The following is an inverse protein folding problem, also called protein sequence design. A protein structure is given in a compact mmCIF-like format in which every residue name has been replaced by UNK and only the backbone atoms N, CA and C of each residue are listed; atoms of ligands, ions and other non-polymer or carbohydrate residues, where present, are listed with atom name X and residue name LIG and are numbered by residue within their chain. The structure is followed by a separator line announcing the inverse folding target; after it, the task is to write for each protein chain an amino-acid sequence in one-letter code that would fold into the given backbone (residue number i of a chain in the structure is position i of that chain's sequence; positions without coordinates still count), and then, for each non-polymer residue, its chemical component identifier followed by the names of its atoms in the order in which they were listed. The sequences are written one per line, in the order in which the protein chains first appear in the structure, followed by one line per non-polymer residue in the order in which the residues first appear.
data_IF_010774721963
#
_entry.id   IF_010774721963
#
_cell.length_a   1.000
_cell.length_b   1.000
_cell.length_c   1.000
_cell.angle_alpha   90.00
_cell.angle_beta   90.00
_cell.angle_gamma   90.00
#
_symmetry.space_group_name_H-M   'P 1'
#
loop_
_entity.id
_entity.type
_entity.pdbx_description
1 polymer ?
#
# COMPACT_ATOMS: atom_id res chain seq x y z
N UNK A 1 12.08 56.16 0.17
CA UNK A 1 11.70 55.69 1.36
C UNK A 1 10.11 56.11 1.58
N UNK A 2 9.34 55.16 1.43
CA UNK A 2 7.82 55.15 1.24
C UNK A 2 7.37 55.59 2.90
N UNK A 3 6.69 56.66 3.35
CA UNK A 3 6.62 56.88 5.02
C UNK A 3 4.98 55.75 4.67
N UNK A 4 4.63 55.25 5.63
CA UNK A 4 3.34 54.59 6.38
C UNK A 4 3.02 54.75 7.47
N UNK A 5 2.81 56.16 8.07
CA UNK A 5 2.27 56.72 9.08
C UNK A 5 0.90 56.99 9.29
N UNK A 6 -0.07 56.36 8.57
CA UNK A 6 -1.85 56.70 8.73
C UNK A 6 -2.67 55.34 8.63
N UNK A 7 -2.26 54.40 8.75
CA UNK A 7 -2.82 53.14 8.82
C UNK A 7 -3.47 52.14 9.99
N UNK A 8 -3.86 53.37 11.61
CA UNK A 8 -3.88 52.68 12.82
C UNK A 8 -4.64 53.99 13.60
N UNK A 9 -5.50 54.41 12.89
CA UNK A 9 -6.75 55.08 13.35
C UNK A 9 -7.86 54.26 13.42
N UNK A 10 -8.62 53.27 14.04
CA UNK A 10 -9.72 53.11 13.74
C UNK A 10 -10.98 54.13 14.92
N UNK A 11 -11.67 54.48 13.98
CA UNK A 11 -12.83 55.35 14.59
C UNK A 11 -12.97 55.11 15.90
N UNK A 12 -13.34 56.17 16.67
CA UNK A 12 -13.80 55.70 18.11
C UNK A 12 -15.10 55.47 18.20
N UNK A 13 -16.07 55.42 17.26
CA UNK A 13 -17.60 55.09 16.54
C UNK A 13 -17.45 53.78 16.49
N UNK A 14 -16.48 53.03 16.04
CA UNK A 14 -16.40 51.92 15.08
C UNK A 14 -16.03 50.67 16.33
N UNK A 15 -15.25 51.02 17.12
CA UNK A 15 -14.75 50.37 18.28
C UNK A 15 -15.89 50.40 19.14
N UNK A 16 -17.03 51.51 19.90
CA UNK A 16 -18.46 51.43 20.27
C UNK A 16 -19.33 50.30 19.75
N UNK A 17 -19.51 50.55 18.00
CA UNK A 17 -20.13 49.55 17.72
C UNK A 17 -19.64 48.05 17.97
N UNK A 18 -18.49 47.81 17.66
CA UNK A 18 -18.34 46.52 18.02
C UNK A 18 -18.40 46.03 19.27
N UNK A 19 -18.36 46.78 20.31
CA UNK A 19 -18.21 46.41 21.94
C UNK A 19 -19.98 46.03 22.12
N UNK A 20 -20.58 46.75 21.61
CA UNK A 20 -22.36 46.72 21.79
C UNK A 20 -22.27 45.51 21.08
N UNK A 21 -22.04 45.30 20.12
CA UNK A 21 -22.21 43.73 19.03
C UNK A 21 -22.07 42.49 20.05
N UNK A 22 -20.24 42.87 20.54
CA UNK A 22 -20.45 41.63 21.66
C UNK A 22 -21.15 41.92 22.88
N UNK A 23 -21.47 42.67 23.40
CA UNK A 23 -22.81 42.31 24.86
C UNK A 23 -24.01 41.63 24.01
N UNK A 24 -24.76 42.29 23.02
CA UNK A 24 -25.75 41.53 22.73
C UNK A 24 -25.20 39.97 22.62
N UNK A 25 -24.26 39.10 21.89
CA UNK A 25 -23.73 37.93 21.88
C UNK A 25 -23.74 37.63 23.11
N UNK A 26 -24.09 38.10 24.55
CA UNK A 26 -23.76 37.25 25.37
C UNK A 26 -24.86 36.79 26.51
N UNK A 27 -26.10 37.66 26.09
CA UNK A 27 -27.42 37.29 26.83
C UNK A 27 -28.46 36.31 26.08
N UNK A 28 -28.55 35.32 26.03
CA UNK A 28 -29.59 34.24 25.99
C UNK A 28 -29.04 32.90 26.46
N UNK A 29 -30.65 32.61 27.02
CA UNK A 29 -30.39 31.50 28.03
C UNK A 29 -29.99 30.55 27.52
N UNK A 30 -29.04 29.49 28.40
CA UNK A 30 -29.02 28.32 29.29
C UNK A 30 -27.81 27.56 29.36
N UNK A 31 -27.67 27.22 30.51
CA UNK A 31 -26.51 26.50 31.49
C UNK A 31 -27.31 25.12 30.93
N UNK A 32 -25.79 24.25 30.33
CA UNK A 32 -25.68 22.72 29.97
C UNK A 32 -24.45 23.01 30.30
N UNK A 33 -23.82 22.38 31.40
CA UNK A 33 -22.38 21.52 31.78
C UNK A 33 -21.42 21.52 30.39
N UNK A 34 -19.99 21.66 30.49
CA UNK A 34 -19.76 21.27 29.07
C UNK A 34 -19.60 19.53 29.08
N UNK A 35 -20.40 19.11 28.53
CA UNK A 35 -19.75 18.06 27.85
C UNK A 35 -18.76 17.46 27.76
N UNK A 36 -17.74 16.92 27.72
CA UNK A 36 -16.22 16.59 27.51
C UNK A 36 -16.18 17.02 25.68
N UNK A 37 -15.83 17.56 25.14
CA UNK A 37 -15.39 17.58 24.40
C UNK A 37 -15.07 16.63 23.35
N UNK A 38 -15.47 16.28 21.70
CA UNK A 38 -15.06 14.90 21.72
C UNK A 38 -13.57 15.21 21.15
N UNK A 39 -12.73 14.30 22.25
CA UNK A 39 -11.56 14.37 22.26
C UNK A 39 -11.24 13.79 20.90
N UNK A 40 -10.77 14.94 19.74
CA UNK A 40 -10.59 14.30 18.42
C UNK A 40 -9.92 12.98 18.56
N UNK A 41 -10.60 11.87 17.87
CA UNK A 41 -10.04 10.33 17.44
C UNK A 41 -9.23 10.91 16.90
N UNK A 42 -8.04 10.45 16.89
CA UNK A 42 -6.97 10.22 16.09
C UNK A 42 -7.58 9.55 14.65
N UNK A 43 -7.41 9.78 13.42
CA UNK A 43 -7.39 9.47 12.58
C UNK A 43 -7.96 8.41 12.65
N UNK A 44 -8.84 7.16 12.96
CA UNK A 44 -8.10 5.53 12.36
C UNK A 44 -8.05 5.47 11.42
N UNK A 45 -6.82 5.13 11.21
CA UNK A 45 -6.61 4.88 9.74
C UNK A 45 -7.43 3.56 9.47
N UNK A 46 -8.44 2.97 9.39
CA UNK A 46 -9.20 2.19 8.83
C UNK A 46 -8.75 2.32 6.89
N UNK A 47 -7.29 2.36 6.56
CA UNK A 47 -7.27 2.22 5.22
C UNK A 47 -7.21 0.39 4.78
N UNK A 48 -7.88 0.61 4.00
CA UNK A 48 -8.22 -0.79 2.99
C UNK A 48 -7.13 -1.56 3.06
N UNK A 49 -6.84 -2.48 4.21
CA UNK A 49 -5.68 -3.35 3.91
C UNK A 49 -5.87 -4.80 2.70
N UNK A 50 -4.71 -4.69 1.86
CA UNK A 50 -5.38 -5.70 0.83
C UNK A 50 -4.71 -7.34 1.63
N UNK A 51 -5.12 -8.30 1.34
CA UNK A 51 -5.45 -9.29 1.32
C UNK A 51 -4.37 -9.50 1.52
N UNK A 52 -3.40 -10.92 2.33
CA UNK A 52 -2.45 -11.59 2.22
C UNK A 52 -2.35 -13.02 2.14
N UNK A 53 -1.64 -13.94 1.67
CA UNK A 53 -1.21 -15.24 1.88
C UNK A 53 -0.10 -15.74 2.02
N UNK A 54 -0.12 -16.84 2.16
CA UNK A 54 1.72 -17.38 2.37
C UNK A 54 1.82 -18.19 0.98
N UNK A 55 3.29 -18.16 0.91
CA UNK A 55 3.98 -18.54 -0.42
C UNK A 55 4.86 -19.48 0.34
N UNK A 56 4.62 -20.86 0.39
CA UNK A 56 5.86 -21.91 0.74
C UNK A 56 7.07 -21.37 -0.36
N UNK A 57 8.06 -21.29 0.33
CA UNK A 57 9.14 -21.33 -0.41
C UNK A 57 10.22 -22.26 -0.20
N UNK A 58 10.68 -23.42 -1.71
CA UNK A 58 11.55 -24.46 -1.43
C UNK A 58 12.72 -24.67 -0.47
N UNK A 59 13.30 -23.22 -0.69
CA UNK A 59 14.85 -23.37 0.19
C UNK A 59 14.70 -23.26 1.64
N UNK A 60 13.20 -23.60 2.30
CA UNK A 60 12.60 -23.50 3.46
C UNK A 60 13.97 -22.56 4.21
N UNK A 61 14.16 -21.17 3.28
CA UNK A 61 15.08 -20.13 4.21
C UNK A 61 16.37 -20.26 4.93
N UNK A 62 17.02 -21.78 4.64
CA UNK A 62 18.09 -22.25 5.33
C UNK A 62 19.48 -21.70 4.92
N UNK A 63 19.15 -21.42 3.19
CA UNK A 63 20.44 -21.26 2.05
C UNK A 63 21.09 -19.55 2.60
N UNK A 64 19.95 -18.96 3.10
CA UNK A 64 20.04 -17.21 3.37
C UNK A 64 21.60 -17.04 4.01
N UNK A 65 22.08 -16.06 4.22
CA UNK A 65 23.10 -15.44 5.40
C UNK A 65 22.32 -14.90 6.63
N UNK A 66 23.01 -14.92 7.29
CA UNK A 66 22.71 -14.23 8.93
C UNK A 66 22.18 -13.08 8.44
N UNK A 67 20.79 -12.55 8.57
CA UNK A 67 20.18 -11.51 8.99
C UNK A 67 19.41 -11.02 7.75
N UNK A 68 19.33 -12.29 6.99
CA UNK A 68 18.76 -12.21 6.22
C UNK A 68 17.15 -12.06 6.31
N UNK A 69 15.92 -10.96 5.66
CA UNK A 69 14.45 -11.17 6.04
C UNK A 69 13.92 -12.61 6.00
N UNK A 70 14.60 -13.48 4.97
CA UNK A 70 13.69 -14.94 5.17
C UNK A 70 14.61 -16.37 5.40
N UNK A 71 15.60 -15.80 6.26
CA UNK A 71 16.60 -16.68 6.97
C UNK A 71 15.37 -17.08 7.70
N UNK A 72 15.97 -18.66 7.52
CA UNK A 72 14.86 -19.80 8.83
C UNK A 72 13.31 -20.00 8.40
N UNK A 73 12.96 -19.06 7.81
CA UNK A 73 11.72 -19.18 6.96
C UNK A 73 11.27 -20.22 5.83
N UNK A 74 10.11 -20.96 6.48
CA UNK A 74 9.55 -21.79 5.53
C UNK A 74 8.21 -21.51 4.72
N UNK A 75 7.48 -20.37 5.20
CA UNK A 75 7.11 -19.64 4.11
C UNK A 75 6.74 -18.41 4.40
N UNK A 76 7.18 -17.31 3.21
CA UNK A 76 6.67 -15.84 3.02
C UNK A 76 5.44 -15.70 3.13
N UNK A 77 5.34 -14.12 3.34
CA UNK A 77 3.88 -13.38 3.46
C UNK A 77 3.99 -12.84 2.51
N UNK A 78 2.98 -13.21 1.22
CA UNK A 78 2.42 -12.66 -0.29
C UNK A 78 1.23 -11.87 -0.44
N UNK A 79 0.86 -10.24 -0.80
CA UNK A 79 -0.13 -9.53 -0.47
C UNK A 79 -0.19 -9.73 -2.47
N UNK A 80 -1.49 -9.78 -2.20
CA UNK A 80 -2.29 -9.52 -3.44
C UNK A 80 -2.51 -9.07 -4.07
N UNK A 81 -2.34 -9.37 -5.46
CA UNK A 81 -2.38 -8.52 -6.94
C UNK A 81 -3.26 -7.21 -6.72
N UNK A 82 -2.66 -5.70 -6.83
CA UNK A 82 -3.62 -4.66 -7.34
C UNK A 82 -3.54 -4.47 -8.55
N UNK A 83 -4.64 -3.04 -8.52
CA UNK A 83 -4.31 -2.71 -10.47
C UNK A 83 -2.68 -2.07 -10.13
N UNK A 84 -1.88 -2.00 -8.79
CA UNK A 84 -0.48 -1.51 -9.43
C UNK A 84 0.45 -2.43 -9.88
N UNK A 85 -0.04 -3.75 -9.12
CA UNK A 85 1.50 -5.13 -9.95
C UNK A 85 0.95 -5.46 -11.09
N UNK A 86 -0.76 -5.23 -11.39
CA UNK A 86 -1.23 -5.82 -12.96
C UNK A 86 -0.96 -4.89 -13.86
N UNK A 87 -0.33 -3.44 -13.50
CA UNK A 87 0.46 -2.21 -14.37
C UNK A 87 1.94 -2.92 -14.07
N UNK A 88 2.12 -3.40 -13.26
CA UNK A 88 3.50 -3.69 -13.69
C UNK A 88 4.03 -4.79 -14.82
N UNK A 89 3.15 -6.30 -14.79
CA UNK A 89 2.84 -7.34 -15.54
C UNK A 89 2.56 -6.57 -16.99
N UNK A 90 1.72 -6.03 -17.13
CA UNK A 90 1.57 -5.19 -19.07
C UNK A 90 2.27 -4.29 -19.05
N UNK A 91 3.09 -3.22 -18.18
CA UNK A 91 4.91 -2.57 -18.74
C UNK A 91 5.71 -3.57 -19.32
N UNK A 92 5.67 -2.61 -21.15
CA UNK A 92 6.45 -3.56 -21.63
C UNK A 92 8.07 -2.88 -21.70
N UNK A 93 8.09 -1.88 -20.74
CA UNK A 93 9.21 -1.33 -20.39
C UNK A 93 10.29 -2.14 -19.64
N UNK A 94 9.45 -2.41 -18.41
CA UNK A 94 10.15 -3.72 -17.54
C UNK A 94 10.42 -5.47 -18.19
N UNK A 95 9.25 -5.75 -19.06
CA UNK A 95 9.11 -6.62 -19.68
C UNK A 95 10.38 -6.62 -20.68
N UNK A 96 10.76 -5.04 -21.57
CA UNK A 96 12.11 -5.28 -22.28
C UNK A 96 13.51 -5.45 -21.51
N UNK A 97 13.61 -4.36 -20.35
CA UNK A 97 14.62 -4.70 -19.12
C UNK A 97 14.61 -6.21 -18.77
N UNK A 98 14.10 -6.93 -18.65
CA UNK A 98 14.08 -8.30 -17.85
C UNK A 98 13.56 -7.86 -16.31
N UNK A 99 13.31 -7.01 -15.64
CA UNK A 99 12.90 -6.78 -14.54
C UNK A 99 11.45 -6.95 -14.75
N UNK A 100 10.65 -7.26 -14.65
CA UNK A 100 9.33 -7.35 -14.52
C UNK A 100 8.86 -7.93 -13.58
N UNK A 101 9.02 -9.70 -13.45
CA UNK A 101 9.32 -10.16 -12.42
C UNK A 101 9.46 -9.75 -10.95
N UNK A 102 11.02 -9.19 -10.83
CA UNK A 102 11.78 -8.31 -10.30
C UNK A 102 10.90 -7.24 -9.13
N UNK A 103 10.83 -6.66 -10.01
CA UNK A 103 9.29 -5.71 -9.93
C UNK A 103 7.80 -6.10 -9.17
N UNK A 104 7.37 -7.19 -9.66
CA UNK A 104 6.33 -8.01 -9.22
C UNK A 104 6.82 -8.16 -7.65
N UNK A 105 7.95 -9.14 -8.12
CA UNK A 105 8.40 -9.90 -6.37
C UNK A 105 8.01 -8.83 -5.23
N UNK A 106 9.27 -7.68 -5.58
CA UNK A 106 9.22 -6.44 -4.84
C UNK A 106 8.25 -5.79 -4.08
N UNK A 107 7.27 -5.74 -5.44
CA UNK A 107 5.81 -5.31 -4.66
C UNK A 107 5.06 -6.26 -3.90
N UNK A 108 5.06 -7.33 -4.24
CA UNK A 108 3.94 -8.37 -3.40
C UNK A 108 4.28 -9.00 -2.28
N UNK A 109 5.67 -8.68 -2.39
CA UNK A 109 6.12 -8.94 -1.09
C UNK A 109 6.30 -8.37 0.34
N UNK A 110 5.39 -8.57 1.65
CA UNK A 110 5.20 -7.92 2.93
C UNK A 110 6.83 -7.50 3.44
N UNK A 111 7.58 -8.42 3.23
CA UNK A 111 9.30 -8.25 3.68
C UNK A 111 10.25 -7.46 3.16
N UNK A 112 10.62 -6.82 3.28
CA UNK A 112 11.68 -5.59 2.63
C UNK A 112 12.95 -6.44 2.05
N UNK A 113 12.83 -7.26 1.09
CA UNK A 113 13.73 -8.16 0.45
C UNK A 113 14.31 -7.27 -0.59
N UNK A 114 15.46 -7.57 -0.96
CA UNK A 114 16.47 -6.93 -2.65
C UNK A 114 16.11 -8.76 -3.34
N UNK A 115 15.46 -8.60 -4.41
CA UNK A 115 15.19 -9.65 -5.51
C UNK A 115 16.36 -10.22 -5.71
N UNK A 116 17.60 -9.45 -5.93
CA UNK A 116 19.13 -9.94 -6.49
C UNK A 116 19.67 -10.96 -5.34
N UNK A 117 19.13 -11.01 -4.18
CA UNK A 117 19.51 -11.66 -2.99
C UNK A 117 18.94 -13.02 -2.90
N UNK A 118 17.76 -12.84 -3.60
CA UNK A 118 16.74 -14.05 -3.46
C UNK A 118 16.63 -15.33 -4.61
N UNK A 119 17.22 -16.51 -3.84
CA UNK A 119 17.56 -18.20 -4.83
C UNK A 119 16.19 -17.93 -6.06
N UNK A 120 16.33 -18.44 -7.15
CA UNK A 120 15.41 -18.63 -8.14
C UNK A 120 14.47 -19.47 -8.06
N UNK A 121 14.80 -20.66 -7.31
CA UNK A 121 13.38 -21.69 -7.05
C UNK A 121 11.97 -20.72 -6.04
N UNK A 122 12.95 -19.87 -4.87
CA UNK A 122 12.31 -19.01 -3.77
C UNK A 122 11.23 -17.97 -5.08
N UNK A 123 11.77 -17.15 -5.72
CA UNK A 123 10.92 -16.20 -6.54
C UNK A 123 10.13 -16.95 -7.41
N UNK A 124 10.13 -18.11 -8.04
CA UNK A 124 8.99 -19.10 -8.51
C UNK A 124 7.99 -19.44 -7.86
N UNK A 125 8.27 -19.53 -6.62
CA UNK A 125 7.04 -19.79 -5.44
C UNK A 125 6.48 -18.85 -5.57
N UNK A 126 6.69 -17.68 -5.11
CA UNK A 126 6.15 -16.18 -4.58
C UNK A 126 5.83 -15.88 -6.09
N UNK A 127 5.92 -15.99 -7.30
CA UNK A 127 5.08 -15.72 -8.69
C UNK A 127 3.79 -16.55 -8.99
N UNK A 128 4.04 -17.88 -8.34
CA UNK A 128 3.21 -19.17 -8.55
C UNK A 128 2.02 -18.84 -7.62
N UNK A 129 2.38 -18.14 -6.61
CA UNK A 129 1.64 -17.81 -5.57
C UNK A 129 0.65 -16.87 -5.82
N UNK A 130 1.25 -15.44 -6.13
CA UNK A 130 0.84 -14.41 -6.55
C UNK A 130 -0.15 -14.96 -7.83
N UNK A 131 0.02 -15.94 -8.80
CA UNK A 131 -1.14 -16.09 -9.83
C UNK A 131 -1.73 -16.76 -9.87
N UNK A 132 -1.27 -17.36 -8.47
CA UNK A 132 -2.83 -18.60 -8.10
C UNK A 132 -3.93 -17.56 -7.62
N UNK A 133 -3.42 -16.74 -6.46
CA UNK A 133 -4.37 -15.63 -5.89
C UNK A 133 -5.30 -15.07 -6.56
N UNK A 134 -4.40 -14.19 -7.59
CA UNK A 134 -5.28 -13.96 -8.86
C UNK A 134 -5.80 -13.84 -9.84
N UNK A 135 -5.77 -15.30 -10.32
CA UNK A 135 -6.10 -16.07 -11.89
C UNK A 135 -7.10 -16.93 -11.12
N UNK A 136 -6.94 -17.45 -9.69
CA UNK A 136 -7.55 -18.63 -9.61
C UNK A 136 -6.27 -20.16 -9.24
N UNK A 137 -7.02 -20.93 -8.83
CA UNK A 137 -6.18 -22.29 -8.46
C UNK A 137 -5.77 -23.00 -9.73
N UNK A 138 -6.39 -23.03 -10.42
CA UNK A 138 -6.59 -23.79 -11.73
C UNK A 138 -5.68 -23.21 -12.87
N UNK A 139 -4.68 -23.82 -13.53
CA UNK A 139 -3.96 -23.10 -14.81
C UNK A 139 -4.31 -24.38 -15.99
N UNK A 140 -4.96 -23.67 -16.90
CA UNK A 140 -5.36 -24.66 -18.30
C UNK A 140 -3.96 -24.38 -19.22
N UNK A 141 -3.39 -25.86 -19.36
CA UNK A 141 -2.39 -25.06 -20.69
C UNK A 141 -2.13 -26.14 -21.66
N UNK A 142 -1.94 -25.61 -23.05
CA UNK A 142 -1.90 -26.61 -23.80
C UNK A 142 -0.03 -26.63 -24.12
N UNK A 143 0.15 -27.95 -24.87
CA UNK A 143 1.91 -28.27 -25.03
C UNK A 143 1.32 -29.01 -26.22
N UNK A 144 3.34 -28.95 -26.68
CA UNK A 144 3.16 -30.17 -27.44
C UNK A 144 4.62 -30.61 -26.97
N UNK A 145 4.38 -32.30 -27.37
CA UNK A 145 5.30 -32.95 -27.18
C UNK A 145 6.35 -32.69 -27.98
N UNK A 146 7.93 -32.39 -27.49
CA UNK A 146 8.88 -32.73 -28.39
C UNK A 146 9.11 -33.41 -29.17
N UNK A 147 8.70 -34.67 -28.80
CA UNK A 147 9.20 -36.03 -29.06
C UNK A 147 8.34 -36.52 -30.22
N UNK A 148 7.21 -36.66 -30.07
CA UNK A 148 6.13 -36.84 -31.23
C UNK A 148 5.02 -36.23 -31.60
N UNK A 149 5.27 -34.63 -31.54
CA UNK A 149 4.80 -33.45 -32.44
C UNK A 149 3.31 -33.50 -31.50
N UNK A 150 2.70 -33.85 -30.79
CA UNK A 150 1.16 -34.31 -30.55
C UNK A 150 0.93 -33.19 -29.08
N UNK A 151 -0.55 -32.47 -29.25
CA UNK A 151 -0.81 -31.39 -28.34
C UNK A 151 -1.16 -32.25 -27.40
N UNK A 152 -1.37 -31.28 -26.16
CA UNK A 152 -1.90 -31.82 -25.13
C UNK A 152 -2.97 -31.02 -24.58
N UNK A 153 -3.38 -30.94 -23.53
CA UNK A 153 -4.24 -30.34 -23.04
C UNK A 153 -4.35 -30.35 -21.93
N UNK A 154 -3.42 -29.90 -20.38
CA UNK A 154 -3.15 -30.05 -18.92
C UNK A 154 -3.66 -29.10 -18.04
N UNK A 155 -4.79 -29.19 -16.91
CA UNK A 155 -4.82 -28.48 -15.97
C UNK A 155 -3.84 -28.76 -14.76
N UNK A 156 -3.34 -27.76 -14.28
CA UNK A 156 -2.57 -27.79 -12.75
C UNK A 156 -3.18 -26.89 -11.89
#
# INVERSE_FOLDING_TARGET
MRNNEGRTQISPELLEQFMKQQEEKIVGPQSEAPTPAPVPQAPTNSGYQVPTDFAYIPSEGKFYPEGHPWKDKDRVEVRYMTTREEDILTNQGYAKAGVLFDKLIESVTVDRVDVDSLFPGDKNAVILNARKNSYGEEYKFAGICSNCLAEFEHTI
#
